data_IF_778678439464
#
_entry.id   IF_778678439464
#
_cell.length_a   1.000
_cell.length_b   1.000
_cell.length_c   1.000
_cell.angle_alpha   90.00
_cell.angle_beta   90.00
_cell.angle_gamma   90.00
#
_symmetry.space_group_name_H-M   'P 1'
#
loop_
_entity.id
_entity.type
_entity.pdbx_description
1 polymer ?
#
# COMPACT_ATOMS: atom_id res chain seq x y z
N UNK A 1 -4.84 -15.45 -14.65
CA UNK A 1 -3.41 -16.38 -14.40
C UNK A 1 -2.16 -15.71 -14.18
N UNK A 2 -1.90 -16.61 -12.94
CA UNK A 2 -0.33 -16.55 -12.39
C UNK A 2 0.23 -16.90 -13.02
N UNK A 3 0.53 -17.82 -13.62
CA UNK A 3 1.84 -18.12 -14.31
C UNK A 3 2.26 -17.07 -15.91
N UNK A 4 1.18 -16.66 -16.28
CA UNK A 4 0.96 -15.53 -17.46
C UNK A 4 1.86 -14.51 -16.66
N UNK A 5 1.18 -14.13 -15.58
CA UNK A 5 1.84 -12.58 -14.73
C UNK A 5 3.40 -12.90 -14.87
N UNK A 6 3.75 -14.02 -13.95
CA UNK A 6 5.14 -14.03 -13.76
C UNK A 6 5.98 -13.99 -15.30
N UNK A 7 5.66 -14.52 -16.34
CA UNK A 7 6.38 -13.88 -17.92
C UNK A 7 6.55 -12.94 -17.99
N UNK A 8 5.57 -11.85 -17.95
CA UNK A 8 4.90 -10.64 -18.02
C UNK A 8 6.12 -9.76 -17.18
N UNK A 9 6.26 -10.46 -15.83
CA UNK A 9 6.89 -9.36 -15.14
C UNK A 9 8.52 -9.50 -15.27
N UNK A 10 8.96 -10.73 -15.70
CA UNK A 10 10.42 -10.84 -16.41
C UNK A 10 10.65 -10.59 -17.66
N UNK A 11 9.97 -10.46 -18.61
CA UNK A 11 9.56 -9.52 -20.16
C UNK A 11 9.98 -8.19 -19.70
N UNK A 12 8.87 -7.58 -18.76
CA UNK A 12 9.05 -6.25 -18.18
C UNK A 12 10.29 -5.92 -17.88
N UNK A 13 10.73 -6.34 -16.94
CA UNK A 13 12.41 -6.38 -16.63
C UNK A 13 13.15 -6.00 -17.09
N UNK A 14 13.34 -7.20 -18.22
CA UNK A 14 14.35 -7.29 -19.58
C UNK A 14 13.73 -6.24 -20.23
N UNK A 15 12.55 -6.02 -21.07
CA UNK A 15 12.22 -4.79 -21.57
C UNK A 15 12.57 -3.21 -20.58
N UNK A 16 13.56 -3.16 -19.77
CA UNK A 16 14.11 -2.18 -19.29
C UNK A 16 12.69 -1.42 -18.16
N UNK A 17 11.75 -2.11 -17.84
CA UNK A 17 10.53 -1.22 -17.07
C UNK A 17 11.04 -1.77 -15.78
N UNK A 18 11.20 -0.58 -14.60
CA UNK A 18 11.84 -0.44 -13.12
C UNK A 18 10.75 0.07 -12.01
N UNK A 19 9.87 0.51 -13.04
CA UNK A 19 8.47 1.34 -12.08
C UNK A 19 7.78 0.60 -11.20
N UNK A 20 8.01 -1.21 -11.43
CA UNK A 20 7.34 -1.79 -10.80
C UNK A 20 5.94 -2.65 -11.67
N UNK A 21 5.01 -3.29 -11.08
CA UNK A 21 3.77 -3.88 -11.40
C UNK A 21 2.89 -2.87 -10.84
N UNK A 22 1.81 -2.68 -11.58
CA UNK A 22 0.36 -2.32 -10.76
C UNK A 22 -0.37 -3.57 -10.40
N UNK A 23 -0.70 -4.03 -8.67
CA UNK A 23 -1.15 -5.16 -8.53
C UNK A 23 -2.82 -4.57 -7.68
N UNK A 24 -3.73 -4.13 -8.66
CA UNK A 24 -5.17 -3.80 -7.72
C UNK A 24 -5.51 -4.71 -6.36
N UNK A 25 -5.46 -4.19 -5.20
CA UNK A 25 -6.79 -5.19 -4.34
C UNK A 25 -7.82 -5.95 -5.28
N UNK A 26 -8.41 -7.02 -4.69
CA UNK A 26 -9.69 -7.91 -5.27
C UNK A 26 -10.64 -7.23 -5.29
N UNK A 27 -11.40 -6.89 -6.21
CA UNK A 27 -12.71 -6.30 -5.89
C UNK A 27 -13.73 -7.49 -5.33
N UNK A 28 -14.57 -7.11 -4.91
CA UNK A 28 -15.20 -8.00 -4.36
C UNK A 28 -16.50 -8.75 -5.76
N UNK A 29 -16.95 -10.14 -5.49
CA UNK A 29 -18.01 -10.47 -6.44
C UNK A 29 -16.94 -11.23 -7.45
N UNK A 30 -15.50 -10.38 -8.62
CA UNK A 30 -14.44 -10.75 -9.26
C UNK A 30 -14.20 -12.13 -9.00
N UNK A 31 -14.17 -13.45 -7.86
CA UNK A 31 -14.10 -14.61 -8.28
C UNK A 31 -12.30 -14.91 -8.26
N UNK A 32 -11.87 -14.17 -7.90
CA UNK A 32 -10.38 -14.54 -7.64
C UNK A 32 -9.88 -14.12 -6.69
N UNK A 33 -9.06 -14.93 -6.06
CA UNK A 33 -8.96 -15.36 -4.27
C UNK A 33 -8.24 -14.36 -3.99
N UNK A 34 -8.93 -13.50 -2.59
CA UNK A 34 -8.04 -12.23 -2.06
C UNK A 34 -6.48 -12.40 -1.88
N UNK A 35 -6.16 -10.95 -1.63
CA UNK A 35 -4.19 -11.22 -1.72
C UNK A 35 -3.96 -11.92 -0.49
N UNK A 36 -4.71 -12.10 0.63
CA UNK A 36 -4.09 -13.14 1.73
C UNK A 36 -4.26 -14.35 1.14
N UNK A 37 -4.31 -14.94 0.34
CA UNK A 37 -4.29 -16.61 -0.13
C UNK A 37 -2.87 -16.26 -0.74
N UNK A 38 -2.14 -16.68 0.22
CA UNK A 38 -0.73 -16.98 -0.19
C UNK A 38 -0.12 -17.70 -0.94
N UNK A 39 -1.26 -18.84 -1.06
CA UNK A 39 -0.61 -20.26 -1.87
C UNK A 39 -0.48 -19.72 -3.31
N UNK A 40 -1.74 -18.93 -3.87
CA UNK A 40 -1.77 -18.70 -4.88
C UNK A 40 -1.30 -17.14 -5.10
N UNK A 41 -1.04 -16.04 -4.41
CA UNK A 41 0.05 -15.03 -5.49
C UNK A 41 1.31 -15.10 -4.84
N UNK A 42 2.06 -16.30 -4.27
CA UNK A 42 3.26 -16.68 -3.69
C UNK A 42 4.68 -16.18 -4.82
N UNK A 43 3.59 -17.19 -5.97
CA UNK A 43 4.92 -16.88 -7.28
C UNK A 43 4.95 -15.36 -7.87
N UNK A 44 4.19 -14.53 -7.54
CA UNK A 44 4.08 -12.97 -8.03
C UNK A 44 4.88 -12.68 -6.96
N UNK A 45 5.05 -12.54 -5.68
CA UNK A 45 5.88 -12.03 -4.44
C UNK A 45 7.03 -12.26 -4.66
N UNK A 46 7.64 -13.44 -5.01
CA UNK A 46 8.79 -14.56 -5.38
C UNK A 46 9.49 -13.58 -6.83
N UNK A 47 8.76 -13.44 -7.71
CA UNK A 47 9.61 -13.00 -8.51
C UNK A 47 9.34 -11.44 -8.50
N UNK A 48 8.70 -10.76 -8.24
CA UNK A 48 8.80 -8.77 -8.00
C UNK A 48 9.69 -9.00 -7.07
N UNK A 49 9.63 -9.90 -5.91
CA UNK A 49 10.91 -9.67 -5.09
C UNK A 49 12.48 -10.18 -5.49
N UNK A 50 12.90 -11.01 -6.36
CA UNK A 50 13.93 -11.27 -7.71
C UNK A 50 14.85 -10.48 -7.94
N UNK A 51 13.83 -9.57 -8.98
CA UNK A 51 13.76 -8.82 -9.63
C UNK A 51 13.97 -7.68 -9.12
N UNK A 52 13.43 -7.44 -7.94
CA UNK A 52 13.49 -5.97 -7.72
C UNK A 52 12.67 -5.13 -7.96
N UNK A 53 11.37 -5.80 -8.72
CA UNK A 53 9.52 -5.18 -8.92
C UNK A 53 9.25 -4.54 -8.13
N UNK A 54 8.80 -3.10 -7.51
CA UNK A 54 7.96 -2.88 -6.74
C UNK A 54 6.26 -3.31 -6.81
N UNK A 55 5.74 -3.77 -6.04
CA UNK A 55 4.45 -3.82 -6.28
C UNK A 55 3.76 -2.82 -5.74
N UNK A 56 3.11 -1.85 -7.12
CA UNK A 56 2.21 -0.44 -6.65
C UNK A 56 0.80 -1.24 -6.32
N UNK A 57 0.09 -0.69 -5.56
CA UNK A 57 -1.03 -0.57 -5.55
C UNK A 57 -1.95 0.77 -5.02
N UNK A 58 -2.61 1.03 -6.08
CA UNK A 58 -2.78 2.42 -6.75
C UNK A 58 -4.38 2.67 -5.63
N UNK A 59 -4.85 3.79 -5.82
CA UNK A 59 -5.75 4.40 -5.20
C UNK A 59 -7.11 3.88 -6.06
N UNK A 60 -8.19 3.84 -5.80
CA UNK A 60 -9.32 3.13 -6.39
C UNK A 60 -9.20 1.53 -6.81
N UNK A 61 -8.50 0.90 -6.91
CA UNK A 61 -8.39 -0.60 -6.56
C UNK A 61 -9.62 -1.43 -5.56
N UNK A 62 -9.76 -2.13 -5.63
CA UNK A 62 -10.22 -3.42 -4.98
C UNK A 62 -11.53 -2.74 -4.20
N UNK A 63 -11.99 -1.31 -4.83
CA UNK A 63 -13.64 -0.86 -4.83
C UNK A 63 -14.87 -1.69 -5.44
N UNK A 64 -15.90 -1.43 -4.53
CA UNK A 64 -17.26 -2.04 -5.03
C UNK A 64 -17.35 -1.53 -6.67
N UNK A 65 -17.62 -2.14 -7.35
CA UNK A 65 -18.62 -1.29 -8.69
C UNK A 65 -19.39 -0.86 -8.19
N UNK A 66 -19.33 0.86 -9.01
CA UNK A 66 -20.67 1.51 -9.22
C UNK A 66 -21.90 1.21 -9.76
N UNK A 67 -22.67 1.58 -8.98
CA UNK A 67 -24.33 1.39 -9.20
C UNK A 67 -24.92 2.64 -10.02
N UNK A 68 -26.11 2.71 -10.68
CA UNK A 68 -27.25 3.58 -11.44
C UNK A 68 -27.55 4.58 -10.06
N UNK A 69 -27.30 4.30 -9.03
CA UNK A 69 -27.78 5.39 -8.12
C UNK A 69 -26.89 6.47 -7.97
N UNK A 70 -28.12 7.80 -8.16
CA UNK A 70 -26.96 9.27 -8.24
C UNK A 70 -26.46 9.20 -7.04
N UNK A 71 -25.96 9.02 -6.21
CA UNK A 71 -25.35 9.15 -4.79
C UNK A 71 -23.74 8.21 -4.79
N UNK A 72 -24.01 7.21 -6.05
CA UNK A 72 -22.86 6.00 -6.02
C UNK A 72 -21.46 6.56 -6.50
N UNK A 73 -21.30 7.83 -7.61
CA UNK A 73 -20.27 8.42 -7.61
C UNK A 73 -19.38 9.24 -6.44
N UNK A 74 -20.54 9.50 -5.51
CA UNK A 74 -19.95 10.59 -4.93
C UNK A 74 -19.43 9.69 -3.60
N UNK A 75 -20.36 8.16 -2.93
CA UNK A 75 -19.77 7.06 -2.17
C UNK A 75 -18.25 6.84 -3.00
N UNK A 76 -18.25 6.58 -3.76
CA UNK A 76 -16.78 6.14 -4.84
C UNK A 76 -16.09 7.23 -4.49
N UNK A 77 -15.81 7.97 -4.84
CA UNK A 77 -15.00 9.08 -4.19
C UNK A 77 -14.44 9.42 -2.93
N UNK A 78 -15.67 9.12 -2.07
CA UNK A 78 -15.17 9.51 -0.48
C UNK A 78 -14.47 7.79 -0.03
N UNK A 79 -14.80 6.58 -0.60
CA UNK A 79 -14.48 5.55 -0.02
C UNK A 79 -12.75 4.94 -0.65
N UNK A 80 -12.71 5.48 -1.96
CA UNK A 80 -12.10 5.23 -3.05
C UNK A 80 -10.53 4.25 -2.70
N UNK A 81 -9.83 5.52 -1.96
CA UNK A 81 -8.22 5.18 -0.94
C UNK A 81 -9.09 4.35 -0.06
N UNK A 82 -9.82 4.04 0.91
CA UNK A 82 -10.51 2.77 1.97
C UNK A 82 -10.39 1.68 1.15
N UNK A 83 -11.24 1.50 0.21
CA UNK A 83 -10.22 -0.07 -0.22
C UNK A 83 -9.08 -0.39 -0.57
N UNK A 84 -8.12 0.05 -1.08
CA UNK A 84 -7.04 0.33 -1.54
C UNK A 84 -6.03 -0.34 -0.08
N UNK A 85 -6.26 0.74 1.01
CA UNK A 85 -5.83 0.82 1.91
C UNK A 85 -5.76 -0.95 2.73
N UNK A 86 -6.75 -1.69 2.03
CA UNK A 86 -6.92 -3.07 2.58
C UNK A 86 -5.49 -4.17 2.28
N UNK A 87 -5.19 -3.71 1.30
CA UNK A 87 -3.94 -4.39 0.42
C UNK A 87 -2.90 -4.53 1.37
N UNK A 88 -3.11 -3.47 2.38
CA UNK A 88 -1.58 -3.66 3.79
C UNK A 88 -1.82 -4.55 4.56
N UNK A 89 -3.13 -4.65 4.86
CA UNK A 89 -3.48 -5.79 5.92
C UNK A 89 -3.58 -6.89 5.49
N UNK A 90 -4.05 -7.61 4.47
CA UNK A 90 -3.75 -8.31 3.46
C UNK A 90 -2.26 -9.12 3.43
N UNK A 91 -1.41 -8.51 2.98
CA UNK A 91 0.11 -8.53 2.56
C UNK A 91 0.77 -9.02 3.96
N UNK A 92 0.19 -7.89 5.38
CA UNK A 92 0.86 -8.15 6.06
C UNK A 92 0.46 -9.98 6.82
N UNK A 93 -0.88 -10.38 6.84
CA UNK A 93 -1.90 -10.70 7.76
C UNK A 93 -1.72 -12.28 6.82
N UNK A 94 -1.44 -12.34 6.13
CA UNK A 94 -1.15 -13.39 4.88
C UNK A 94 0.04 -13.92 5.19
N UNK A 95 1.27 -13.15 5.70
CA UNK A 95 3.02 -13.63 6.04
C UNK A 95 3.40 -13.06 4.62
N UNK A 96 2.78 -12.50 3.75
CA UNK A 96 3.74 -12.49 1.98
C UNK A 96 4.96 -11.11 2.24
N UNK A 97 4.85 -10.02 3.55
CA UNK A 97 5.63 -9.31 3.54
C UNK A 97 7.05 -9.93 4.61
N UNK A 98 6.32 -11.42 5.67
CA UNK A 98 7.08 -12.10 6.35
C UNK A 98 8.16 -12.95 5.51
N UNK A 99 7.54 -13.71 4.58
CA UNK A 99 7.96 -14.39 3.65
C UNK A 99 9.17 -14.11 2.45
N UNK A 100 9.04 -12.41 2.09
CA UNK A 100 9.58 -11.89 1.10
C UNK A 100 9.88 -10.34 1.65
N UNK A 101 11.10 -9.89 2.47
CA UNK A 101 11.87 -9.35 3.24
C UNK A 101 11.99 -8.18 2.25
N UNK A 102 12.57 -8.65 1.12
CA UNK A 102 13.19 -7.55 0.07
C UNK A 102 11.98 -6.90 -1.11
N UNK A 103 10.84 -7.77 -0.59
CA UNK A 103 9.85 -6.85 -0.99
C UNK A 103 9.02 -5.77 -1.50
N UNK A 104 9.25 -4.95 -1.85
CA UNK A 104 9.15 -3.16 -2.07
C UNK A 104 7.60 -3.15 -2.46
N UNK A 105 7.07 -2.80 -1.22
CA UNK A 105 5.08 -3.01 -1.70
C UNK A 105 5.17 -1.10 -1.58
N UNK A 106 4.10 -0.02 -2.50
CA UNK A 106 3.88 0.92 -3.16
C UNK A 106 2.27 0.95 -2.69
N UNK A 107 2.10 2.17 -1.91
CA UNK A 107 0.36 2.38 -1.70
C UNK A 107 0.71 3.80 -2.55
N UNK A 108 0.04 4.00 -3.94
CA UNK A 108 -0.18 5.10 -4.77
C UNK A 108 -0.90 5.72 -4.69
N UNK A 109 -1.07 7.13 -4.99
CA UNK A 109 -2.00 7.94 -4.88
C UNK A 109 -2.93 8.00 -3.79
N UNK A 110 -2.62 7.26 -2.43
CA UNK A 110 -3.30 7.38 -1.57
C UNK A 110 -3.32 8.30 0.01
N UNK A 111 -2.27 9.28 -0.56
CA UNK A 111 -1.93 10.04 0.61
C UNK A 111 -1.21 9.26 1.49
N UNK A 112 -1.14 9.88 2.56
CA UNK A 112 0.01 9.95 3.81
C UNK A 112 -0.55 9.67 4.78
N UNK A 113 -1.87 10.42 5.34
CA UNK A 113 -2.36 10.74 6.55
C UNK A 113 -2.83 9.43 7.02
N UNK A 114 -3.66 8.45 6.41
CA UNK A 114 -4.41 7.17 6.95
C UNK A 114 -3.35 6.54 7.41
N UNK A 115 -1.77 6.16 7.03
CA UNK A 115 -0.57 5.72 7.64
C UNK A 115 -0.91 5.73 8.84
N UNK A 116 -0.49 6.40 10.07
CA UNK A 116 -0.11 6.82 11.15
C UNK A 116 -1.63 6.00 12.12
N UNK A 117 -2.50 5.93 11.69
CA UNK A 117 -3.90 5.89 12.33
C UNK A 117 -3.72 4.08 11.77
N UNK A 118 -3.40 3.78 10.65
CA UNK A 118 -3.84 2.68 10.24
C UNK A 118 -2.71 1.72 11.47
N UNK A 119 -1.38 1.93 11.25
CA UNK A 119 -0.70 1.31 11.98
C UNK A 119 -0.79 1.00 13.27
N UNK A 120 -1.23 2.05 14.25
CA UNK A 120 -2.01 1.89 15.33
C UNK A 120 -2.63 1.09 15.73
N UNK A 121 -3.96 1.03 14.77
CA UNK A 121 -5.09 0.38 15.19
C UNK A 121 -4.67 -1.22 14.61
N UNK A 122 -3.45 -1.45 13.39
CA UNK A 122 -2.99 -2.69 13.66
C UNK A 122 -2.11 -3.26 14.60
N UNK A 123 -1.05 -2.33 14.99
CA UNK A 123 -0.58 -2.63 16.11
C UNK A 123 -0.71 -3.17 17.39
N UNK A 124 -2.14 -2.48 17.88
CA UNK A 124 -3.12 -2.58 18.89
C UNK A 124 -3.56 -4.01 18.65
N UNK A 125 -4.30 -4.39 17.12
CA UNK A 125 -5.15 -5.48 17.46
C UNK A 125 -4.14 -6.90 17.27
N UNK A 126 -2.63 -6.85 17.06
CA UNK A 126 -1.59 -7.49 16.95
C UNK A 126 -0.76 -7.96 18.36
N UNK A 127 -0.94 -6.87 19.30
CA UNK A 127 -1.00 -6.52 20.33
C UNK A 127 -2.12 -8.07 21.36
N UNK A 128 -3.25 -7.44 20.70
CA UNK A 128 -4.51 -8.42 21.45
C UNK A 128 -4.52 -9.85 21.18
N UNK A 129 -3.99 -9.66 19.95
CA UNK A 129 -3.96 -11.56 19.30
C UNK A 129 -3.00 -12.43 19.90
N UNK A 130 -1.99 -11.22 20.31
CA UNK A 130 -0.55 -12.22 20.84
C UNK A 130 -0.91 -12.26 22.58
N UNK A 131 -1.43 -11.56 23.22
CA UNK A 131 -1.36 -11.36 24.57
C UNK A 131 -2.80 -11.19 25.36
N UNK A 132 -3.96 -11.20 24.69
CA UNK A 132 -4.87 -10.90 25.35
C UNK A 132 -5.83 -12.10 25.63
N UNK A 133 -5.23 -13.31 25.87
CA UNK A 133 -5.44 -14.91 26.52
C UNK A 133 -7.16 -14.89 26.68
N UNK A 134 -7.73 -15.50 26.13
CA UNK A 134 -9.31 -15.51 26.70
C UNK A 134 -10.14 -14.30 25.73
N UNK A 135 -9.76 -14.06 25.07
CA UNK A 135 -10.35 -12.67 24.56
C UNK A 135 -10.59 -13.24 22.85
N UNK A 136 -11.58 -12.58 21.74
CA UNK A 136 -11.91 -13.45 21.12
C UNK A 136 -10.59 -12.96 20.16
N UNK A 137 -10.37 -12.12 19.98
CA UNK A 137 -8.91 -11.52 18.91
C UNK A 137 -7.89 -12.70 19.35
N UNK A 138 -7.79 -12.81 20.63
CA UNK A 138 -6.55 -13.86 21.09
C UNK A 138 -6.99 -15.21 20.20
N UNK A 139 -8.30 -15.69 20.07
CA UNK A 139 -8.74 -17.05 19.72
C UNK A 139 -8.67 -16.87 18.70
N UNK A 140 -9.05 -16.25 17.47
CA UNK A 140 -8.69 -16.13 15.94
C UNK A 140 -7.44 -15.90 15.39
N UNK A 141 -6.66 -14.95 16.48
CA UNK A 141 -5.49 -14.62 15.62
C UNK A 141 -4.16 -15.04 15.84
N UNK A 142 -4.32 -16.15 17.09
CA UNK A 142 -3.03 -16.88 17.96
C UNK A 142 -2.68 -17.83 16.04
N UNK A 143 -3.28 -18.50 15.74
CA UNK A 143 -2.50 -19.28 14.84
C UNK A 143 -2.01 -18.39 13.69
N UNK A 144 -2.10 -17.19 13.59
CA UNK A 144 -1.52 -16.48 12.59
C UNK A 144 -0.04 -15.41 13.15
N UNK A 145 -0.97 -15.39 14.35
CA UNK A 145 0.84 -14.60 15.26
C UNK A 145 1.88 -15.33 15.49
N UNK A 146 1.80 -16.65 15.69
CA UNK A 146 2.85 -17.37 15.67
C UNK A 146 4.01 -17.57 14.52
N UNK A 147 3.20 -16.76 13.03
CA UNK A 147 4.17 -16.74 11.72
C UNK A 147 4.55 -15.40 11.66
N UNK A 148 3.66 -14.62 12.42
CA UNK A 148 4.09 -12.75 11.98
C UNK A 148 5.08 -12.42 13.28
N UNK A 149 6.33 -12.38 13.21
CA UNK A 149 7.27 -12.23 14.47
C UNK A 149 7.20 -10.13 14.51
N UNK A 150 6.68 -9.09 14.06
CA UNK A 150 6.89 -8.60 13.85
C UNK A 150 5.70 -7.89 13.78
N UNK A 151 5.71 -6.39 14.21
CA UNK A 151 4.68 -5.41 14.38
C UNK A 151 3.87 -4.87 12.92
N UNK A 152 3.24 -4.65 12.67
CA UNK A 152 2.71 -4.15 11.58
C UNK A 152 3.17 -2.71 11.18
N UNK A 153 4.14 -1.87 11.93
CA UNK A 153 4.55 -0.57 11.68
C UNK A 153 6.13 -1.65 11.78
N UNK A 154 6.76 -2.55 11.86
CA UNK A 154 7.53 -2.67 11.98
C UNK A 154 8.00 -3.45 10.33
N UNK A 155 6.99 -3.89 9.92
CA UNK A 155 6.52 -4.38 8.20
C UNK A 155 6.21 -2.74 7.65
N UNK A 156 5.50 -2.45 7.79
CA UNK A 156 5.69 -0.67 7.16
C UNK A 156 6.92 0.03 7.13
N UNK A 157 7.77 0.07 8.24
CA UNK A 157 9.37 0.87 8.44
C UNK A 157 10.17 -0.45 7.37
N UNK A 158 10.06 -1.62 6.79
CA UNK A 158 11.05 -2.48 6.79
C UNK A 158 10.64 -2.38 5.13
N UNK A 159 9.52 -2.19 4.49
CA UNK A 159 9.53 -2.47 3.34
C UNK A 159 8.06 -2.08 2.63
N UNK A 160 7.66 -0.88 2.98
CA UNK A 160 6.45 -0.35 2.17
C UNK A 160 6.04 1.18 2.32
N UNK A 161 5.88 1.99 1.54
CA UNK A 161 6.10 3.28 0.68
C UNK A 161 4.58 3.76 0.48
N UNK A 162 4.55 4.70 0.92
CA UNK A 162 3.35 5.74 0.48
C UNK A 162 3.61 6.92 -0.82
N UNK A 163 2.54 7.54 -1.23
CA UNK A 163 2.68 8.52 -2.43
C UNK A 163 2.90 8.40 -3.53
N UNK A 164 3.67 8.70 -4.77
CA UNK A 164 3.92 8.95 -5.89
C UNK A 164 2.67 9.73 -6.51
N UNK A 165 2.20 11.03 -5.53
CA UNK A 165 1.21 11.47 -6.52
C UNK A 165 2.01 12.55 -5.51
N UNK A 166 1.40 14.08 -5.44
CA UNK A 166 1.78 15.15 -5.09
C UNK A 166 1.23 15.14 -3.76
N UNK A 167 2.27 15.94 -2.79
CA UNK A 167 1.71 15.58 -1.38
C UNK A 167 1.24 17.28 -0.53
N UNK A 168 0.14 16.98 -0.02
CA UNK A 168 -0.64 18.40 0.11
C UNK A 168 0.40 18.86 1.58
N UNK A 169 0.51 20.17 1.61
CA UNK A 169 1.10 20.76 2.76
C UNK A 169 0.18 20.44 4.28
N UNK A 170 -1.02 19.78 4.35
CA UNK A 170 -1.46 19.69 5.24
C UNK A 170 -0.86 18.07 5.92
N UNK A 171 -0.47 17.29 4.62
CA UNK A 171 -0.05 15.77 5.08
C UNK A 171 1.38 16.01 5.92
N UNK A 172 2.28 16.82 5.65
CA UNK A 172 3.70 17.06 5.73
C UNK A 172 3.99 16.66 7.64
N UNK A 173 3.09 17.46 8.33
CA UNK A 173 3.52 17.49 9.53
C UNK A 173 3.08 15.77 10.06
N UNK A 174 2.89 14.98 9.34
CA UNK A 174 2.74 13.47 9.57
C UNK A 174 3.82 13.10 9.32
N UNK A 175 4.95 13.37 8.40
CA UNK A 175 5.87 12.49 7.51
C UNK A 175 6.81 11.62 8.71
N UNK A 176 6.99 12.28 9.97
CA UNK A 176 7.94 11.11 10.70
C UNK A 176 7.34 10.37 11.52
N UNK A 177 5.65 10.21 11.50
CA UNK A 177 5.02 9.04 11.72
C UNK A 177 5.07 7.93 10.83
N UNK A 178 4.86 8.77 9.69
CA UNK A 178 4.81 7.48 7.73
C UNK A 178 6.08 6.80 8.21
N UNK A 179 6.82 7.63 8.15
CA UNK A 179 8.51 7.60 8.28
C UNK A 179 8.97 8.19 6.55
N UNK A 180 9.93 9.12 6.87
CA UNK A 180 10.30 10.13 5.58
C UNK A 180 10.78 9.57 4.95
N UNK A 181 11.80 8.42 5.13
CA UNK A 181 12.30 7.61 3.94
C UNK A 181 11.21 6.70 3.53
N UNK A 182 10.12 6.54 3.50
CA UNK A 182 8.97 5.67 2.82
C UNK A 182 7.83 6.81 2.23
N UNK A 183 8.23 8.03 2.11
CA UNK A 183 7.50 8.75 1.03
C UNK A 183 7.69 8.91 0.16
N UNK A 184 7.09 9.59 -1.10
CA UNK A 184 7.97 9.32 -2.29
C UNK A 184 6.51 10.26 -2.95
N UNK A 185 7.28 11.40 -3.78
CA UNK A 185 6.63 12.72 -4.54
C UNK A 185 6.26 12.13 -5.91
N UNK A 186 5.04 12.69 -6.22
CA UNK A 186 5.09 12.44 -7.80
C UNK A 186 4.17 13.48 -8.40
N UNK A 187 4.62 14.23 -9.51
CA UNK A 187 3.48 15.13 -10.30
C UNK A 187 1.95 14.41 -10.69
N UNK A 188 1.79 13.53 -10.80
CA UNK A 188 0.70 12.54 -10.88
C UNK A 188 0.32 13.17 -12.59
N UNK A 189 1.31 13.78 -13.36
CA UNK A 189 1.33 14.42 -14.71
C UNK A 189 1.07 13.20 -15.75
N UNK A 190 -0.14 13.01 -17.03
CA UNK A 190 -0.32 14.18 -17.62
C UNK A 190 -1.62 14.33 -16.75
N UNK A 191 -2.41 14.05 -15.22
CA UNK A 191 -3.68 13.79 -15.28
C UNK A 191 -4.39 14.92 -14.97
N UNK A 192 -5.35 15.35 -15.36
CA UNK A 192 -6.17 16.46 -15.02
C UNK A 192 -5.87 17.44 -13.57
N UNK A 193 -5.87 16.42 -12.16
CA UNK A 193 -5.31 16.78 -11.31
C UNK A 193 -3.67 17.33 -10.31
N UNK A 194 -3.08 16.84 -11.79
CA UNK A 194 -1.80 17.11 -11.61
C UNK A 194 -1.54 18.38 -10.79
N UNK A 195 0.14 18.30 -10.19
CA UNK A 195 0.52 19.83 -9.96
C UNK A 195 1.23 20.21 -11.21
N UNK A 196 0.88 19.96 -12.43
CA UNK A 196 1.25 20.65 -13.70
C UNK A 196 0.43 21.93 -14.28
N UNK A 197 0.92 22.66 -14.64
CA UNK A 197 2.26 23.21 -14.95
C UNK A 197 2.96 23.95 -13.57
N UNK A 198 2.57 24.17 -12.51
CA UNK A 198 3.11 24.43 -10.94
C UNK A 198 3.51 23.98 -10.43
N UNK A 199 4.14 22.47 -10.76
CA UNK A 199 4.91 21.70 -9.66
C UNK A 199 6.08 22.38 -8.99
N UNK A 200 6.61 23.10 -9.01
CA UNK A 200 7.62 23.62 -8.27
C UNK A 200 7.37 24.80 -7.53
N UNK A 201 6.29 25.30 -7.58
CA UNK A 201 5.29 26.34 -6.52
C UNK A 201 5.02 25.19 -6.21
N UNK A 202 3.87 24.16 -6.05
CA UNK A 202 3.61 22.66 -5.18
C UNK A 202 4.32 22.53 -4.49
N UNK A 203 5.94 21.71 -4.82
CA UNK A 203 6.73 21.50 -4.31
C UNK A 203 7.36 22.37 -3.11
N UNK A 204 8.11 23.81 -3.50
CA UNK A 204 8.18 24.97 -2.37
C UNK A 204 6.95 24.84 -1.36
N UNK A 205 5.92 25.27 -1.68
CA UNK A 205 4.29 25.16 -0.84
C UNK A 205 4.37 23.71 0.07
N UNK A 206 4.43 22.82 -0.33
CA UNK A 206 4.10 21.31 0.61
C UNK A 206 5.47 21.72 1.64
N UNK A 207 6.77 21.67 1.03
CA UNK A 207 7.53 21.59 2.11
C UNK A 207 8.61 22.38 2.26
N UNK A 208 7.76 23.65 2.59
CA UNK A 208 8.50 24.83 3.11
C UNK A 208 9.03 24.78 4.30
N UNK A 209 8.68 23.67 5.33
CA UNK A 209 8.86 23.99 6.63
C UNK A 209 9.30 22.50 7.31
N UNK A 210 9.98 21.83 5.68
CA UNK A 210 10.81 20.41 5.58
C UNK A 210 12.53 21.23 5.79
N UNK A 211 13.38 20.40 6.46
CA UNK A 211 14.51 20.34 6.41
C UNK A 211 15.20 19.88 4.95
N UNK A 212 16.05 20.35 4.30
CA UNK A 212 16.41 19.67 3.65
C UNK A 212 17.27 18.54 2.89
N UNK A 213 17.45 17.72 4.20
CA UNK A 213 17.83 16.77 4.27
C UNK A 213 16.44 15.82 4.31
N UNK A 214 15.42 16.14 4.58
CA UNK A 214 14.28 15.56 4.30
C UNK A 214 13.71 15.12 2.78
N UNK A 215 13.86 16.30 2.43
CA UNK A 215 13.27 16.37 0.57
C UNK A 215 14.47 15.84 -0.26
N UNK A 216 15.58 15.51 0.24
CA UNK A 216 16.90 15.13 -0.94
C UNK A 216 16.98 13.57 -1.16
#
# INVERSE_FOLDING_TARGET
DIEASVREIRWAKTAGLTGGILLPGVPPGVGLPELYDIDYYDPLWTVCEELGMPVNHHGGSASPAMTEAVESPVIFLLEITWWSHRALTHLIVSGALEKHPELKCVFTEQGTEWVPGELTRLDYFFDRMRHAVGSQEHIWGEPVMSKLPLQPSEYWARQCYTGSSFIRPHEVPSRHKVGVDSIMWGSDYPHKESSFPYTIEALRAAFAECERSEIE
#
